data_IF_333301560725
#
_entry.id   IF_333301560725
#
_cell.length_a   1.000
_cell.length_b   1.000
_cell.length_c   1.000
_cell.angle_alpha   90.00
_cell.angle_beta   90.00
_cell.angle_gamma   90.00
#
_symmetry.space_group_name_H-M   'P 1'
#
loop_
_entity.id
_entity.type
_entity.pdbx_description
1 polymer ?
#
# COMPACT_ATOMS: atom_id res chain seq x y z
N UNK A 1 5.92 -12.11 16.28
CA UNK A 1 5.61 -10.74 15.16
C UNK A 1 4.65 -9.82 15.85
N UNK A 2 4.75 -8.88 15.37
CA UNK A 2 3.76 -7.49 16.09
C UNK A 2 2.52 -6.92 15.18
N UNK A 3 2.69 -7.73 14.09
CA UNK A 3 1.45 -7.99 13.42
C UNK A 3 0.47 -9.38 13.21
N UNK A 4 -0.43 -9.39 13.18
CA UNK A 4 -1.19 -10.77 13.02
C UNK A 4 -1.99 -10.85 11.11
N UNK A 5 -1.93 -11.51 10.79
CA UNK A 5 -2.57 -11.75 9.40
C UNK A 5 -3.68 -12.35 9.63
N UNK A 6 -4.27 -12.80 10.40
CA UNK A 6 -5.80 -13.12 11.02
C UNK A 6 -6.73 -12.03 10.84
N UNK A 7 -5.84 -11.28 11.34
CA UNK A 7 -6.82 -9.84 11.40
C UNK A 7 -6.80 -8.99 10.25
N UNK A 8 -6.41 -9.74 9.45
CA UNK A 8 -6.32 -8.65 7.97
C UNK A 8 -8.35 -8.19 7.69
N UNK A 9 -8.39 -7.64 7.59
CA UNK A 9 -9.94 -6.69 7.68
C UNK A 9 -10.32 -7.21 5.97
N UNK A 10 -11.25 -8.49 5.43
CA UNK A 10 -11.69 -8.29 4.30
C UNK A 10 -12.13 -6.88 4.13
N UNK A 11 -12.32 -6.39 2.87
CA UNK A 11 -12.53 -5.12 2.04
C UNK A 11 -13.80 -5.34 0.93
N UNK A 12 -14.83 -5.03 1.91
CA UNK A 12 -15.50 -4.75 0.33
C UNK A 12 -15.26 -3.26 -0.28
N UNK A 13 -16.23 -3.18 -1.52
CA UNK A 13 -16.32 -2.07 -1.81
C UNK A 13 -16.70 -0.43 -1.17
N UNK A 14 -17.54 -0.93 -0.81
CA UNK A 14 -17.92 0.27 0.67
C UNK A 14 -17.04 0.07 1.52
N UNK A 15 -17.12 -0.59 2.17
CA UNK A 15 -15.50 -0.32 3.30
C UNK A 15 -14.68 0.11 2.80
N UNK A 16 -14.04 -0.55 1.81
CA UNK A 16 -12.49 0.07 0.90
C UNK A 16 -12.87 1.80 0.72
N UNK A 17 -13.97 2.34 0.14
CA UNK A 17 -14.18 3.76 -0.64
C UNK A 17 -14.44 4.53 0.63
N UNK A 18 -15.19 4.04 1.50
CA UNK A 18 -14.90 4.62 3.16
C UNK A 18 -13.72 4.95 4.03
N UNK A 19 -12.61 3.73 3.58
CA UNK A 19 -11.49 3.91 4.55
C UNK A 19 -10.76 5.11 4.46
N UNK A 20 -10.64 5.64 5.80
CA UNK A 20 -9.86 7.19 5.80
C UNK A 20 -8.93 7.09 7.20
N UNK A 21 -8.30 6.87 6.94
CA UNK A 21 -6.81 6.42 8.19
C UNK A 21 -5.78 8.15 7.85
N UNK A 22 -5.51 8.58 8.92
CA UNK A 22 -4.24 9.37 9.14
C UNK A 22 -3.52 9.33 10.16
N UNK A 23 -2.26 8.90 10.31
CA UNK A 23 -1.46 9.18 11.41
C UNK A 23 0.04 10.21 11.39
N UNK A 24 1.00 9.71 12.57
CA UNK A 24 2.12 10.51 12.05
C UNK A 24 2.99 9.49 11.80
N UNK A 25 3.91 9.50 10.88
CA UNK A 25 5.10 8.35 10.88
C UNK A 25 6.39 8.99 10.31
N UNK A 26 7.58 8.25 11.22
CA UNK A 26 8.86 8.82 10.54
C UNK A 26 9.24 7.97 9.19
N UNK A 27 9.43 8.99 7.97
CA UNK A 27 9.22 8.11 6.94
C UNK A 27 10.86 7.87 6.74
N UNK A 28 11.38 6.79 5.94
CA UNK A 28 12.55 6.81 6.12
C UNK A 28 13.26 7.23 3.80
N UNK A 29 14.04 8.48 4.28
CA UNK A 29 14.79 8.69 3.07
C UNK A 29 16.22 8.11 2.97
N UNK A 30 16.29 7.31 1.62
CA UNK A 30 17.29 6.64 0.94
C UNK A 30 18.34 7.72 -0.27
N UNK A 31 17.06 8.38 -1.07
CA UNK A 31 17.89 9.36 -1.98
C UNK A 31 18.72 10.12 -1.47
N UNK A 32 19.42 10.29 -2.41
CA UNK A 32 21.04 10.86 -2.04
C UNK A 32 20.19 12.72 -2.88
N UNK A 33 19.63 13.44 -2.31
CA UNK A 33 19.84 14.83 -2.78
C UNK A 33 20.84 15.29 -3.22
N UNK A 34 21.38 15.20 -3.81
CA UNK A 34 22.44 16.15 -4.34
C UNK A 34 24.02 15.57 -3.74
N UNK A 35 24.71 14.20 -3.41
CA UNK A 35 25.04 13.47 -2.83
C UNK A 35 25.66 13.81 -1.83
N UNK A 36 24.52 14.07 -0.50
CA UNK A 36 24.92 15.14 0.75
C UNK A 36 23.61 14.45 1.65
N UNK A 37 22.70 13.99 1.48
CA UNK A 37 21.64 13.95 2.20
C UNK A 37 22.00 12.24 3.03
N UNK A 38 22.42 12.01 4.12
CA UNK A 38 22.48 11.08 4.93
C UNK A 38 20.82 10.04 4.76
N UNK A 39 21.17 8.84 5.30
CA UNK A 39 19.84 7.98 5.04
C UNK A 39 19.53 8.72 6.18
N UNK A 40 18.05 9.16 6.34
CA UNK A 40 17.01 9.99 7.56
C UNK A 40 15.71 9.71 7.95
N UNK A 41 15.82 9.54 9.18
CA UNK A 41 14.15 9.33 8.94
C UNK A 41 13.50 10.70 9.57
N UNK A 42 12.39 11.05 8.99
CA UNK A 42 11.83 12.50 9.03
C UNK A 42 10.21 12.24 9.39
N UNK A 43 9.89 13.07 10.48
CA UNK A 43 7.97 12.52 10.44
C UNK A 43 7.75 13.37 9.28
N UNK A 44 6.41 12.66 9.05
CA UNK A 44 5.60 13.17 7.99
C UNK A 44 4.26 12.52 8.38
N UNK A 45 3.26 13.44 7.50
CA UNK A 45 1.99 13.19 8.27
C UNK A 45 1.20 12.16 7.00
N UNK A 46 1.18 10.85 7.07
CA UNK A 46 0.15 10.37 6.02
C UNK A 46 -1.57 10.00 6.24
N UNK A 47 -1.63 9.91 5.03
CA UNK A 47 -3.08 9.75 4.97
C UNK A 47 -3.37 8.95 3.71
N UNK A 48 -4.38 7.47 4.42
CA UNK A 48 -5.08 6.83 3.66
C UNK A 48 -6.19 6.57 3.21
N UNK A 49 -6.33 6.73 1.80
CA UNK A 49 -7.71 7.07 1.31
C UNK A 49 -7.80 6.04 0.59
N UNK A 50 -8.68 4.90 0.39
CA UNK A 50 -9.22 4.25 -0.75
C UNK A 50 -8.31 3.72 -1.60
N UNK A 51 -7.20 2.93 -0.91
CA UNK A 51 -5.89 2.66 -1.47
C UNK A 51 -5.35 3.46 -2.21
N UNK A 52 -5.29 4.67 -1.29
CA UNK A 52 -4.26 6.05 -1.89
C UNK A 52 -3.13 6.11 -0.51
N UNK A 53 -2.24 5.76 -0.70
CA UNK A 53 -1.46 6.87 -0.03
C UNK A 53 -0.21 8.01 -0.24
N UNK A 54 -1.34 9.04 0.77
CA UNK A 54 -0.79 10.96 0.63
C UNK A 54 -0.13 11.02 2.03
N UNK A 55 0.93 11.51 1.26
CA UNK A 55 2.48 12.31 2.78
C UNK A 55 2.16 13.50 2.81
N UNK A 56 2.02 14.44 3.80
CA UNK A 56 2.64 16.12 4.07
C UNK A 56 3.87 16.42 4.73
N UNK A 57 4.17 17.22 5.00
CA UNK A 57 5.62 17.49 5.62
C UNK A 57 4.81 18.27 7.07
N UNK A 58 4.02 18.44 7.23
CA UNK A 58 3.21 19.31 8.25
C UNK A 58 1.67 18.91 8.15
N UNK A 59 0.85 18.80 9.21
CA UNK A 59 -0.23 18.68 9.38
C UNK A 59 -1.09 19.94 8.48
N UNK A 60 -1.91 19.62 8.01
CA UNK A 60 -2.72 20.58 7.20
C UNK A 60 -1.91 21.54 6.09
N UNK A 61 -0.90 20.73 5.62
CA UNK A 61 0.28 21.44 4.81
C UNK A 61 -0.21 20.81 3.41
N UNK A 62 0.51 21.70 2.18
CA UNK A 62 0.52 20.52 0.96
C UNK A 62 0.71 18.81 0.85
N UNK A 63 0.39 18.36 -0.06
CA UNK A 63 0.45 16.71 -0.28
C UNK A 63 2.07 17.07 -0.95
N UNK A 64 3.00 15.70 -0.43
CA UNK A 64 4.35 15.99 -1.30
C UNK A 64 4.27 14.91 -1.63
N UNK A 65 3.39 14.05 -1.75
CA UNK A 65 3.91 12.54 -2.45
C UNK A 65 2.60 11.58 -2.41
N UNK A 66 2.26 11.16 -3.31
CA UNK A 66 0.82 10.15 -3.72
C UNK A 66 1.28 8.98 -4.45
N UNK A 67 0.97 8.06 -3.88
CA UNK A 67 1.11 6.77 -3.80
C UNK A 67 -0.21 5.40 -3.52
N UNK A 68 -0.14 5.20 -5.12
CA UNK A 68 -1.53 4.22 -5.35
C UNK A 68 -0.66 2.60 -4.94
N UNK A 69 -1.85 1.98 -4.32
CA UNK A 69 -1.52 0.81 -3.24
C UNK A 69 -1.78 -0.22 -4.48
N UNK A 70 -1.95 -0.19 -5.46
CA UNK A 70 -2.00 -1.44 -7.12
C UNK A 70 -0.60 -1.75 -6.87
N UNK A 71 -0.82 -3.40 -6.94
CA UNK A 71 0.35 -3.96 -6.64
C UNK A 71 1.33 -3.90 -5.94
N UNK A 72 1.11 -3.51 -5.20
CA UNK A 72 1.85 -3.24 -3.65
C UNK A 72 2.06 -4.58 -2.55
N UNK A 73 2.85 -4.38 -1.61
CA UNK A 73 2.64 -5.36 -0.81
C UNK A 73 3.45 -5.15 0.55
N UNK A 74 2.94 -5.14 1.89
CA UNK A 74 3.68 -4.60 2.95
C UNK A 74 4.32 -5.93 3.73
N UNK A 75 5.19 -5.60 4.38
CA UNK A 75 6.25 -6.12 5.12
C UNK A 75 6.32 -5.61 6.46
N UNK A 76 6.01 -6.10 7.74
CA UNK A 76 6.48 -5.79 9.32
C UNK A 76 7.80 -6.30 9.62
N UNK A 77 8.61 -5.38 9.21
CA UNK A 77 9.90 -5.35 9.76
C UNK A 77 10.05 -6.02 10.92
N UNK A 78 11.00 -6.65 11.57
CA UNK A 78 11.51 -6.58 13.22
C UNK A 78 11.43 -5.40 13.67
N UNK A 79 10.54 -5.07 15.59
CA UNK A 79 10.88 -4.22 15.82
C UNK A 79 12.45 -3.71 16.32
N UNK A 80 12.81 -2.26 16.00
CA UNK A 80 14.12 -1.75 16.10
C UNK A 80 13.92 -1.23 17.50
N UNK A 81 15.38 -0.96 18.48
CA UNK A 81 15.70 -0.34 19.24
C UNK A 81 16.11 0.40 18.97
N UNK A 82 16.06 1.68 19.48
CA UNK A 82 16.36 2.87 19.54
C UNK A 82 16.96 3.71 20.87
N UNK A 83 17.80 4.54 20.88
CA UNK A 83 17.91 5.53 22.33
C UNK A 83 16.41 5.60 22.84
N UNK A 84 15.64 6.22 22.06
CA UNK A 84 14.39 6.78 22.28
C UNK A 84 12.74 6.06 22.16
N UNK A 85 13.51 4.65 22.61
CA UNK A 85 12.60 3.33 22.40
C UNK A 85 12.67 2.56 21.68
N UNK A 86 11.53 1.43 21.29
CA UNK A 86 11.18 0.71 20.37
C UNK A 86 10.28 0.89 19.64
N UNK A 87 10.76 0.63 18.34
CA UNK A 87 10.08 1.36 16.97
C UNK A 87 9.88 0.37 15.73
N UNK A 88 8.45 -0.13 15.33
CA UNK A 88 7.95 -0.75 14.35
C UNK A 88 7.92 -0.16 13.00
N UNK A 89 8.39 -1.07 12.18
CA UNK A 89 8.69 -0.63 11.02
C UNK A 89 7.43 -1.45 9.61
N UNK A 90 6.97 -0.47 9.16
CA UNK A 90 6.44 -1.24 7.63
C UNK A 90 6.62 -0.92 6.54
N UNK A 91 6.94 -1.86 6.09
CA UNK A 91 7.84 -1.56 4.49
C UNK A 91 6.58 -2.14 3.29
N UNK A 92 6.74 -1.10 2.62
CA UNK A 92 5.94 -0.97 1.35
C UNK A 92 6.24 -1.08 0.47
N UNK A 93 6.38 -2.28 -0.43
CA UNK A 93 7.35 -2.43 -1.47
C UNK A 93 6.36 -2.74 -2.67
N UNK A 94 6.89 -2.46 -3.98
CA UNK A 94 5.95 -2.10 -5.33
C UNK A 94 6.37 -2.56 -6.60
N UNK A 95 5.85 -3.53 -7.03
CA UNK A 95 6.98 -4.46 -8.04
C UNK A 95 7.73 -3.95 -9.72
N UNK A 96 7.14 -2.44 -9.26
CA UNK A 96 7.73 -2.00 -10.32
C UNK A 96 8.76 -1.03 -9.61
N UNK A 97 8.79 -0.76 -8.32
CA UNK A 97 9.68 0.32 -7.56
C UNK A 97 11.07 0.19 -6.86
N UNK A 98 11.71 0.36 -7.47
CA UNK A 98 12.96 0.16 -6.97
C UNK A 98 13.27 0.29 -5.37
N UNK A 99 12.55 1.24 -4.96
CA UNK A 99 12.81 2.23 -3.59
C UNK A 99 11.59 1.92 -2.87
N UNK A 100 11.84 0.89 -1.84
CA UNK A 100 10.67 0.42 -1.07
C UNK A 100 9.96 2.02 0.07
N UNK A 101 8.96 2.25 0.68
CA UNK A 101 8.66 3.05 1.47
C UNK A 101 8.72 2.48 2.84
N UNK A 102 9.46 3.04 3.50
CA UNK A 102 9.70 3.20 5.11
C UNK A 102 8.72 3.79 5.86
N UNK A 103 8.07 2.71 6.80
CA UNK A 103 8.07 3.95 7.81
C UNK A 103 7.86 3.55 9.21
N UNK A 104 7.68 4.45 10.24
CA UNK A 104 8.16 3.94 11.44
C UNK A 104 7.26 4.61 12.44
N UNK A 105 6.92 4.46 13.46
CA UNK A 105 6.39 4.66 14.79
C UNK A 105 7.02 4.07 15.64
N UNK A 106 5.84 4.56 17.02
CA UNK A 106 6.94 3.92 18.44
C UNK A 106 5.00 3.42 19.25
N UNK A 107 4.14 3.38 18.41
CA UNK A 107 3.07 2.54 18.96
C UNK A 107 2.68 1.70 17.98
N UNK A 108 2.92 0.62 18.69
CA UNK A 108 2.22 -0.50 18.03
C UNK A 108 1.15 -0.88 17.52
N UNK A 109 -0.03 -0.61 18.27
CA UNK A 109 -1.19 -0.60 17.63
C UNK A 109 -0.89 0.29 16.61
N UNK A 110 -1.24 1.54 16.72
CA UNK A 110 -1.04 2.29 15.17
C UNK A 110 -0.26 1.52 14.01
N UNK A 111 0.82 0.86 14.29
CA UNK A 111 1.70 0.42 13.26
C UNK A 111 1.07 -0.86 12.88
N UNK A 112 0.32 -1.59 13.54
CA UNK A 112 -0.48 -2.89 13.30
C UNK A 112 -1.82 -2.88 12.86
N UNK A 113 -2.40 -1.87 13.12
CA UNK A 113 -3.75 -0.87 12.10
C UNK A 113 -3.13 -0.44 10.99
N UNK A 114 -2.59 0.09 11.01
CA UNK A 114 -1.62 0.73 9.63
C UNK A 114 -1.60 -0.42 8.37
N UNK A 115 -0.50 -1.69 8.85
CA UNK A 115 0.02 -2.14 8.08
C UNK A 115 -1.29 -3.16 7.93
N UNK A 116 -1.77 -3.57 8.21
CA UNK A 116 -3.36 -4.15 7.76
C UNK A 116 -3.97 -3.60 7.46
N UNK A 117 -4.17 -2.12 7.35
CA UNK A 117 -5.26 -1.27 6.20
C UNK A 117 -4.73 -1.34 4.65
N UNK A 118 -3.27 -0.66 5.14
CA UNK A 118 -2.81 -1.12 3.86
C UNK A 118 -2.37 -2.43 3.17
N UNK A 119 -2.20 -3.30 3.93
CA UNK A 119 -2.28 -4.60 3.28
C UNK A 119 -3.85 -4.89 2.66
N UNK A 120 -4.64 -4.99 3.56
CA UNK A 120 -6.08 -5.45 3.02
C UNK A 120 -6.48 -4.45 1.46
N UNK A 121 -6.24 -3.35 2.16
CA UNK A 121 -6.57 -2.41 0.32
C UNK A 121 -5.91 -2.67 -0.95
N UNK A 122 -4.61 -3.13 -0.79
CA UNK A 122 -3.56 -3.39 -1.43
C UNK A 122 -4.35 -4.67 -2.25
N UNK A 123 -4.41 -6.11 -1.29
CA UNK A 123 -5.16 -7.24 -2.05
C UNK A 123 -6.41 -6.90 -2.22
N UNK A 124 -7.35 -6.12 -2.15
CA UNK A 124 -8.61 -5.75 -2.57
C UNK A 124 -8.03 -5.19 -3.57
N UNK A 125 -7.63 -4.02 -4.55
CA UNK A 125 -7.30 -3.54 -5.57
C UNK A 125 -6.84 -4.05 -6.65
N UNK A 126 -5.98 -5.60 -5.92
CA UNK A 126 -5.26 -6.69 -6.82
C UNK A 126 -6.35 -8.04 -7.08
N UNK A 127 -7.54 -8.36 -6.53
CA UNK A 127 -8.67 -9.07 -6.82
C UNK A 127 -9.95 -8.16 -7.45
N UNK A 128 -9.70 -6.57 -7.48
CA UNK A 128 -10.64 -6.18 -8.28
C UNK A 128 -10.05 -5.99 -9.97
N UNK A 129 -9.20 -5.77 -9.71
CA UNK A 129 -8.23 -6.29 -11.23
C UNK A 129 -8.63 -7.04 -11.82
N UNK A 130 -7.91 -8.45 -11.24
CA UNK A 130 -8.68 -9.92 -12.11
C UNK A 130 -9.86 -10.18 -12.54
N UNK A 131 -10.92 -8.96 -11.43
CA UNK A 131 -12.51 -9.47 -11.51
C UNK A 131 -12.71 -8.35 -13.14
N UNK A 132 -12.17 -7.60 -13.13
CA UNK A 132 -12.23 -6.67 -14.79
C UNK A 132 -11.59 -7.61 -15.89
N UNK A 133 -10.82 -8.37 -15.74
CA UNK A 133 -9.89 -8.83 -16.83
C UNK A 133 -10.77 -9.99 -17.39
N UNK A 134 -11.70 -10.73 -16.63
CA UNK A 134 -12.20 -12.09 -16.37
C UNK A 134 -13.46 -11.54 -17.13
N UNK A 135 -14.09 -10.30 -17.48
CA UNK A 135 -15.52 -9.75 -18.40
C UNK A 135 -14.85 -9.62 -19.54
N UNK A 136 -13.81 -9.35 -20.07
CA UNK A 136 -13.29 -9.48 -21.59
C UNK A 136 -12.61 -10.67 -22.51
N UNK A 137 -13.12 -11.78 -21.83
CA UNK A 137 -12.74 -12.87 -22.41
C UNK A 137 -13.54 -14.02 -23.11
N UNK A 138 -15.19 -13.48 -23.54
CA UNK A 138 -16.04 -14.30 -23.92
C UNK A 138 -16.29 -13.08 -25.30
N UNK A 139 -15.65 -13.51 -26.72
CA UNK A 139 -16.66 -13.63 -27.67
C UNK A 139 -16.43 -14.78 -28.59
N UNK A 140 -17.69 -15.38 -28.45
CA UNK A 140 -18.07 -16.69 -29.35
C UNK A 140 -17.30 -17.03 -30.74
N UNK A 141 -16.74 -18.23 -30.94
CA UNK A 141 -16.35 -18.58 -32.22
C UNK A 141 -17.91 -19.34 -32.59
N UNK A 142 -18.75 -19.14 -33.02
CA UNK A 142 -19.63 -20.13 -33.49
C UNK A 142 -19.32 -20.89 -34.50
N UNK A 143 -20.21 -21.83 -34.84
CA UNK A 143 -19.55 -22.89 -35.76
C UNK A 143 -20.06 -22.69 -36.84
N UNK A 144 -19.36 -22.90 -38.61
CA UNK A 144 -19.65 -22.01 -39.65
C UNK A 144 -20.43 -22.76 -40.34
N UNK A 145 -21.44 -22.52 -40.76
CA UNK A 145 -22.34 -22.86 -41.70
C UNK A 145 -21.79 -23.99 -42.93
N UNK A 146 -22.59 -24.70 -43.51
CA UNK A 146 -22.44 -25.97 -44.76
C UNK A 146 -21.86 -25.36 -45.57
N UNK A 147 -21.18 -25.45 -46.63
CA UNK A 147 -20.83 -25.39 -47.44
C UNK A 147 -21.73 -26.33 -48.78
N UNK A 148 -22.41 -25.53 -49.57
CA UNK A 148 -22.87 -26.50 -50.81
C UNK A 148 -22.43 -27.25 -51.53
N UNK A 149 -22.82 -28.40 -52.18
CA UNK A 149 -22.55 -30.01 -53.09
C UNK A 149 -21.68 -29.24 -54.23
N UNK A 150 -20.80 -29.56 -54.81
CA UNK A 150 -20.49 -29.75 -56.00
C UNK A 150 -19.99 -30.98 -56.91
#
# INVERSE_FOLDING_TARGET
AWMCLEELPVLDETIFEAQHLQACFFKYHDSAVRGRMLPRWTMRYFELQAGVLLYRRRLGGAVRGTMCLENAWVVAEPAKQSPSGEFFVIRVDWAHSRAPLRLSCASQAVASQWALAIAAAAEYLRTRGRRGVAQHGGTAAGPLPGAPPR
#
